data_IF_060871948960
#
_entry.id   IF_060871948960
#
_cell.length_a   1.000
_cell.length_b   1.000
_cell.length_c   1.000
_cell.angle_alpha   90.00
_cell.angle_beta   90.00
_cell.angle_gamma   90.00
#
_symmetry.space_group_name_H-M   'P 1'
#
loop_
_entity.id
_entity.type
_entity.pdbx_description
1 polymer ?
#
# COMPACT_ATOMS: atom_id res chain seq x y z
N UNK A 1 -1.13 12.65 28.26
CA UNK A 1 0.38 11.51 28.36
C UNK A 1 -0.84 10.87 26.72
N UNK A 2 0.23 11.18 25.87
CA UNK A 2 0.19 10.95 24.45
C UNK A 2 -0.27 9.08 24.37
N UNK A 3 -1.56 8.98 23.63
CA UNK A 3 -1.69 7.43 24.19
C UNK A 3 -1.19 6.88 22.98
N UNK A 4 0.23 6.07 22.97
CA UNK A 4 0.77 5.48 21.80
C UNK A 4 0.58 3.96 21.41
N UNK A 5 -0.60 3.52 22.18
CA UNK A 5 -1.40 2.33 21.83
C UNK A 5 -2.60 3.03 21.12
N UNK A 6 -3.07 3.71 20.83
CA UNK A 6 -4.12 4.23 19.51
C UNK A 6 -3.57 4.31 18.56
N UNK A 7 -2.12 4.42 18.28
CA UNK A 7 -1.48 5.18 17.31
C UNK A 7 -1.22 4.10 16.86
N UNK A 8 -0.76 2.86 17.59
CA UNK A 8 -0.07 1.27 17.20
C UNK A 8 -1.32 0.89 16.91
N UNK A 9 -2.87 0.84 17.28
CA UNK A 9 -4.17 0.49 17.08
C UNK A 9 -4.42 1.19 15.11
N UNK A 10 -3.94 2.10 15.37
CA UNK A 10 -4.37 2.98 13.74
C UNK A 10 -3.53 2.31 12.73
N UNK A 11 -2.37 2.27 12.98
CA UNK A 11 -0.79 1.53 11.83
C UNK A 11 -1.88 0.22 12.03
N UNK A 12 -2.01 -0.55 12.70
CA UNK A 12 -2.43 -2.31 12.54
C UNK A 12 -3.57 -1.74 11.69
N UNK A 13 -4.69 -1.12 11.94
CA UNK A 13 -5.90 -1.08 10.85
C UNK A 13 -6.08 -0.52 9.66
N UNK A 14 -4.38 0.25 9.42
CA UNK A 14 -3.97 1.03 8.37
C UNK A 14 -3.28 0.11 7.29
N UNK A 15 -2.54 -0.93 8.06
CA UNK A 15 -2.38 -2.33 7.04
C UNK A 15 -3.03 -3.19 6.58
N UNK A 16 -4.03 -3.10 7.41
CA UNK A 16 -5.26 -4.10 6.82
C UNK A 16 -5.53 -3.91 5.05
N UNK A 17 -5.48 -5.11 4.52
CA UNK A 17 -5.59 -4.83 2.70
C UNK A 17 -7.44 -4.26 2.53
N UNK A 18 -7.89 -4.36 2.96
CA UNK A 18 -9.78 -3.67 3.11
C UNK A 18 -10.20 -2.33 3.63
N UNK A 19 -8.69 -1.57 3.90
CA UNK A 19 -8.67 -0.66 5.07
C UNK A 19 -9.04 0.59 3.99
N UNK A 20 -10.27 1.24 4.10
CA UNK A 20 -10.46 2.16 3.21
C UNK A 20 -11.31 3.38 4.05
N UNK A 21 -11.81 4.58 3.39
CA UNK A 21 -11.98 5.87 4.37
C UNK A 21 -13.28 5.49 5.41
N UNK A 22 -14.23 4.62 4.81
CA UNK A 22 -15.44 4.51 5.75
C UNK A 22 -14.90 3.32 7.34
N UNK A 23 -14.14 2.70 6.99
CA UNK A 23 -13.31 2.28 8.12
C UNK A 23 -12.17 2.99 9.11
N UNK A 24 -11.52 3.90 8.47
CA UNK A 24 -10.81 4.47 9.26
C UNK A 24 -11.66 5.59 9.86
N UNK A 25 -12.93 6.19 8.96
CA UNK A 25 -13.41 7.58 9.78
C UNK A 25 -14.19 6.79 11.01
N UNK A 26 -14.73 5.01 10.85
CA UNK A 26 -15.41 4.29 11.99
C UNK A 26 -14.63 4.32 12.97
N UNK A 27 -13.39 3.98 12.95
CA UNK A 27 -12.15 3.89 13.66
C UNK A 27 -12.22 5.09 14.48
N UNK A 28 -11.83 5.84 13.83
CA UNK A 28 -11.47 7.43 14.21
C UNK A 28 -12.73 7.81 15.14
N UNK A 29 -13.97 7.87 14.69
CA UNK A 29 -15.10 7.74 15.11
C UNK A 29 -15.56 6.96 17.02
N UNK A 30 -15.05 5.65 16.70
CA UNK A 30 -15.30 5.20 18.19
C UNK A 30 -13.93 5.50 18.95
N UNK A 31 -13.24 5.78 18.52
CA UNK A 31 -11.82 6.35 19.49
C UNK A 31 -12.48 7.55 20.29
N UNK A 32 -13.05 7.83 19.49
CA UNK A 32 -14.02 9.72 19.36
C UNK A 32 -14.97 9.33 20.87
N UNK A 33 -15.62 8.28 20.70
CA UNK A 33 -16.63 7.87 21.88
C UNK A 33 -16.07 7.05 22.84
N UNK A 34 -14.73 6.53 22.94
CA UNK A 34 -14.20 5.78 24.12
C UNK A 34 -12.96 6.66 24.87
N UNK A 35 -12.86 7.76 24.29
CA UNK A 35 -11.46 8.74 25.02
C UNK A 35 -12.66 9.74 25.31
N UNK A 36 -11.55 10.43 26.12
CA UNK A 36 -11.90 11.72 26.00
C UNK A 36 -11.39 12.72 25.22
N UNK A 37 -10.30 12.51 24.43
CA UNK A 37 -9.82 12.86 23.65
C UNK A 37 -8.78 12.14 22.52
N UNK A 38 -8.90 12.66 21.28
CA UNK A 38 -7.80 11.78 20.12
C UNK A 38 -7.35 12.74 19.26
N UNK A 39 -5.94 12.28 19.16
CA UNK A 39 -4.86 13.02 18.99
C UNK A 39 -5.38 12.86 17.06
N UNK A 40 -6.16 14.34 16.74
CA UNK A 40 -6.61 14.23 15.34
C UNK A 40 -5.35 14.69 14.79
N UNK A 41 -3.83 15.29 15.03
CA UNK A 41 -2.99 15.64 13.84
C UNK A 41 -2.01 14.17 14.06
N UNK A 42 -1.96 13.43 15.20
CA UNK A 42 -1.15 12.46 15.07
C UNK A 42 -1.71 11.30 14.29
N UNK A 43 -3.00 11.30 14.46
CA UNK A 43 -4.08 10.38 12.69
C UNK A 43 -3.67 10.77 11.45
N UNK A 44 -3.46 12.33 11.40
CA UNK A 44 -3.42 12.91 9.68
C UNK A 44 -2.17 12.16 9.64
N UNK A 45 -0.90 12.57 10.18
CA UNK A 45 0.67 12.45 10.18
C UNK A 45 0.73 11.03 10.03
N UNK A 46 -0.07 10.22 11.02
CA UNK A 46 0.27 8.55 11.11
C UNK A 46 -0.06 8.07 9.33
N UNK A 47 -1.70 8.28 9.11
CA UNK A 47 -2.24 7.78 8.08
C UNK A 47 -1.36 8.30 6.44
N UNK A 48 -1.24 9.81 6.84
CA UNK A 48 -0.40 10.51 5.75
C UNK A 48 1.48 9.41 5.57
N UNK A 49 1.40 9.25 6.67
CA UNK A 49 3.21 8.44 6.60
C UNK A 49 2.68 6.91 5.87
N UNK A 50 1.60 6.42 5.99
CA UNK A 50 1.61 4.47 5.84
C UNK A 50 0.34 4.92 4.34
N UNK A 51 -0.35 5.33 4.27
CA UNK A 51 -0.93 5.80 3.02
C UNK A 51 -1.31 7.35 3.02
N UNK A 52 -1.24 7.86 2.29
CA UNK A 52 -1.14 9.34 1.75
C UNK A 52 -2.69 9.59 1.18
N UNK A 53 -2.87 8.46 0.48
CA UNK A 53 -3.89 8.80 -1.03
C UNK A 53 -5.26 8.64 -0.20
N UNK A 54 -5.41 7.76 0.83
CA UNK A 54 -6.12 7.21 2.08
C UNK A 54 -6.61 8.62 2.82
N UNK A 55 -5.45 9.17 3.34
CA UNK A 55 -5.83 10.59 3.59
C UNK A 55 -6.43 11.72 2.93
N UNK A 56 -5.79 11.64 1.40
CA UNK A 56 -6.33 12.92 0.76
C UNK A 56 -7.85 12.28 0.50
N UNK A 57 -8.55 11.52 0.44
CA UNK A 57 -9.66 10.88 0.17
C UNK A 57 -10.61 11.32 1.57
N UNK A 58 -9.88 10.64 2.77
CA UNK A 58 -10.39 11.00 4.04
C UNK A 58 -10.67 12.37 4.37
N UNK A 59 -9.56 13.19 4.26
CA UNK A 59 -9.94 14.82 4.06
C UNK A 59 -11.12 15.61 3.13
N UNK A 60 -11.43 14.80 2.11
CA UNK A 60 -12.74 15.07 1.16
C UNK A 60 -13.51 14.92 1.99
N UNK A 61 -13.86 13.91 2.54
CA UNK A 61 -14.90 13.19 3.22
C UNK A 61 -15.40 14.29 4.97
N UNK A 62 -13.91 14.33 5.54
CA UNK A 62 -14.27 14.80 6.72
C UNK A 62 -13.45 16.28 6.96
N UNK A 63 -14.43 17.31 7.28
CA UNK A 63 -13.76 18.67 7.23
C UNK A 63 -12.63 19.05 8.41
N UNK A 64 -12.63 18.12 9.74
CA UNK A 64 -11.98 17.87 10.20
C UNK A 64 -10.25 17.96 10.33
N UNK A 65 -10.15 16.20 9.99
CA UNK A 65 -9.28 15.97 8.79
C UNK A 65 -8.46 16.54 8.06
N UNK A 66 -9.52 17.74 7.28
CA UNK A 66 -8.98 18.46 6.43
C UNK A 66 -7.78 19.67 6.73
N UNK A 67 -8.65 20.11 7.99
CA UNK A 67 -7.97 21.37 8.41
C UNK A 67 -6.61 21.06 9.04
N UNK A 68 -7.18 20.08 10.07
CA UNK A 68 -5.65 19.72 10.57
C UNK A 68 -4.30 18.63 9.47
N UNK A 69 -4.67 18.52 8.52
CA UNK A 69 -3.99 18.03 7.42
C UNK A 69 -3.72 19.58 7.12
N UNK A 70 -4.09 20.27 6.42
CA UNK A 70 -3.61 21.89 6.21
C UNK A 70 -2.30 22.22 6.77
N UNK A 71 -3.20 22.27 8.29
CA UNK A 71 -2.16 22.92 9.66
C UNK A 71 -0.79 22.47 9.52
N UNK A 72 -0.78 21.08 9.64
CA UNK A 72 0.65 20.71 9.69
C UNK A 72 1.41 20.42 8.17
N UNK A 73 0.63 21.53 7.58
CA UNK A 73 1.73 21.61 6.27
C UNK A 73 1.93 20.16 5.45
N UNK A 74 0.80 19.23 5.35
CA UNK A 74 0.75 18.17 4.50
C UNK A 74 0.68 18.61 3.08
N UNK A 75 1.53 18.93 2.15
CA UNK A 75 1.30 19.48 0.93
C UNK A 75 0.49 17.85 0.68
N UNK A 76 -0.97 18.32 -0.06
CA UNK A 76 -1.31 17.71 -1.25
C UNK A 76 0.00 17.76 -2.54
N UNK A 77 0.84 17.38 -2.07
CA UNK A 77 1.64 16.96 -3.35
C UNK A 77 0.35 16.40 -4.20
N UNK A 78 0.27 17.78 -5.01
CA UNK A 78 -0.63 17.40 -6.45
C UNK A 78 0.50 16.57 -7.43
N UNK A 79 0.98 15.38 -6.86
CA UNK A 79 1.80 14.47 -7.60
C UNK A 79 0.72 14.64 -8.77
N UNK A 80 0.45 14.87 -9.84
CA UNK A 80 0.30 15.38 -11.43
C UNK A 80 0.28 13.64 -11.60
N UNK A 81 0.89 12.69 -11.17
CA UNK A 81 0.33 11.62 -11.60
C UNK A 81 -0.97 11.51 -11.35
N UNK A 82 -1.99 11.93 -12.59
CA UNK A 82 -3.13 11.43 -12.74
C UNK A 82 -2.81 9.65 -11.85
N UNK A 83 -3.12 9.22 -11.20
CA UNK A 83 -3.49 7.86 -10.69
C UNK A 83 -4.98 7.13 -11.37
N UNK A 84 -4.64 7.24 -12.60
CA UNK A 84 -5.76 6.88 -13.60
C UNK A 84 -5.24 5.54 -12.97
N UNK A 85 -5.53 4.30 -12.42
CA UNK A 85 -5.81 3.17 -12.34
C UNK A 85 -4.36 2.37 -13.14
N UNK A 86 -3.30 2.93 -12.75
CA UNK A 86 -2.30 2.20 -13.24
C UNK A 86 -1.66 1.01 -12.35
N UNK A 87 -2.28 0.17 -12.96
CA UNK A 87 -1.48 -1.00 -12.97
C UNK A 87 -0.53 -2.17 -13.76
N UNK A 88 0.87 -1.52 -13.15
CA UNK A 88 1.65 -2.09 -14.08
C UNK A 88 1.96 -4.05 -14.09
N UNK A 89 2.22 -3.90 -15.60
CA UNK A 89 2.43 -5.64 -16.00
C UNK A 89 3.67 -5.96 -15.92
N UNK A 90 3.85 -6.59 -15.27
CA UNK A 90 5.30 -7.31 -15.52
C UNK A 90 5.62 -8.80 -15.63
N UNK A 91 6.30 -8.59 -17.16
CA UNK A 91 6.59 -10.01 -17.94
C UNK A 91 7.50 -10.49 -17.53
N UNK A 92 7.48 -11.82 -17.31
CA UNK A 92 8.40 -12.37 -16.85
C UNK A 92 8.97 -14.24 -17.91
N UNK A 93 10.06 -14.77 -17.75
CA UNK A 93 10.55 -15.99 -18.56
C UNK A 93 10.29 -16.50 -17.32
N UNK A 94 9.51 -18.02 -17.20
CA UNK A 94 9.77 -18.83 -16.19
C UNK A 94 10.29 -20.47 -16.74
N UNK A 95 10.67 -20.16 -17.79
CA UNK A 95 11.34 -21.43 -18.54
C UNK A 95 12.21 -22.44 -18.19
N UNK A 96 13.19 -20.78 -17.69
CA UNK A 96 14.77 -21.34 -17.37
C UNK A 96 14.40 -21.57 -15.84
N UNK A 97 13.58 -21.19 -14.99
CA UNK A 97 13.49 -20.77 -13.93
C UNK A 97 12.85 -22.47 -13.12
N UNK A 98 13.41 -23.33 -12.35
CA UNK A 98 12.79 -24.09 -11.51
C UNK A 98 12.40 -23.59 -9.72
N UNK A 99 10.76 -23.64 -9.43
CA UNK A 99 10.40 -23.62 -8.15
C UNK A 99 10.81 -24.23 -6.75
N UNK A 100 11.02 -23.37 -6.50
CA UNK A 100 11.69 -23.86 -4.80
C UNK A 100 10.50 -23.60 -3.64
N UNK A 101 10.08 -24.69 -3.39
CA UNK A 101 8.84 -24.86 -2.14
C UNK A 101 7.88 -24.41 -3.14
N UNK A 102 7.50 -24.79 -4.04
CA UNK A 102 6.63 -23.82 -5.23
C UNK A 102 6.59 -22.40 -5.35
N UNK A 103 7.48 -22.15 -5.01
CA UNK A 103 7.66 -20.52 -5.66
C UNK A 103 8.87 -20.13 -6.55
N UNK A 104 8.50 -19.76 -7.76
CA UNK A 104 9.77 -18.47 -8.57
C UNK A 104 10.39 -17.63 -7.88
N UNK A 105 12.25 -17.79 -7.70
CA UNK A 105 12.69 -16.36 -7.67
C UNK A 105 13.32 -16.17 -8.72
N UNK A 106 13.23 -14.99 -9.47
CA UNK A 106 13.37 -14.09 -11.17
C UNK A 106 13.96 -12.72 -10.43
N UNK A 107 15.07 -12.49 -11.19
CA UNK A 107 15.53 -10.72 -11.19
C UNK A 107 15.29 -10.13 -11.97
N UNK A 108 14.39 -9.39 -11.27
CA UNK A 108 13.39 -7.82 -12.79
C UNK A 108 13.98 -7.05 -12.45
N UNK A 109 15.02 -6.26 -13.72
CA UNK A 109 15.14 -4.58 -13.79
C UNK A 109 14.16 -3.82 -13.22
N UNK A 110 13.81 -3.09 -12.09
CA UNK A 110 12.47 -2.03 -11.83
C UNK A 110 13.10 -0.51 -12.31
N UNK A 111 12.51 0.08 -13.29
CA UNK A 111 12.54 1.72 -13.32
C UNK A 111 11.38 2.53 -12.37
N UNK A 112 11.26 1.53 -11.29
CA UNK A 112 10.24 2.27 -10.48
C UNK A 112 11.26 2.22 -9.10
N UNK A 113 11.09 3.38 -8.44
CA UNK A 113 11.29 3.39 -6.99
C UNK A 113 11.02 2.53 -5.93
N UNK A 114 11.50 2.39 -5.17
CA UNK A 114 11.27 1.03 -4.04
C UNK A 114 10.01 1.12 -3.06
N UNK A 115 10.19 3.30 -3.10
CA UNK A 115 8.76 3.18 -2.26
C UNK A 115 7.58 3.13 -3.06
N UNK A 116 7.58 3.50 -4.39
CA UNK A 116 6.39 3.16 -5.30
C UNK A 116 5.96 2.23 -5.65
N UNK A 117 6.93 1.08 -5.46
CA UNK A 117 6.76 -0.39 -5.76
C UNK A 117 6.08 -1.09 -4.79
N UNK A 118 6.65 -0.83 -3.53
CA UNK A 118 5.83 -0.94 -2.10
C UNK A 118 4.48 -0.40 -2.19
N UNK A 119 4.20 0.43 -2.42
CA UNK A 119 2.86 0.74 -2.92
C UNK A 119 2.06 0.44 -3.64
N UNK A 120 2.32 0.45 -5.05
CA UNK A 120 1.69 -0.97 -5.93
C UNK A 120 1.36 -2.26 -5.87
N UNK A 121 2.35 -2.71 -4.83
CA UNK A 121 2.30 -4.24 -3.96
C UNK A 121 1.28 -4.31 -3.09
N UNK A 122 0.83 -3.55 -2.16
CA UNK A 122 0.32 -3.43 -0.95
C UNK A 122 -1.31 -3.28 -1.51
N UNK A 123 -1.57 -2.56 -3.07
CA UNK A 123 -2.49 -2.40 -3.59
C UNK A 123 -3.08 -3.41 -4.57
N UNK A 124 -2.25 -4.23 -4.79
CA UNK A 124 -2.19 -5.85 -6.05
C UNK A 124 -2.21 -4.66 -7.19
N UNK A 125 -1.74 -3.83 -7.45
CA UNK A 125 -1.65 -2.89 -8.65
C UNK A 125 -0.45 -3.99 -9.53
N UNK A 126 0.10 -5.17 -9.03
CA UNK A 126 1.00 -5.19 -9.80
C UNK A 126 1.11 -6.83 -10.67
N UNK A 127 0.69 -6.88 -11.95
CA UNK A 127 0.61 -8.09 -12.47
C UNK A 127 1.24 -8.68 -13.09
N UNK A 128 1.73 -9.74 -12.58
CA UNK A 128 2.73 -10.63 -13.24
C UNK A 128 2.55 -11.48 -14.45
N UNK A 129 3.04 -11.87 -15.26
CA UNK A 129 2.62 -12.33 -16.29
C UNK A 129 3.98 -13.31 -17.10
N UNK A 130 3.72 -14.68 -17.26
CA UNK A 130 4.70 -15.10 -17.43
C UNK A 130 4.55 -15.35 -19.25
N UNK A 131 5.87 -15.65 -20.25
CA UNK A 131 5.72 -15.60 -21.50
C UNK A 131 4.71 -16.52 -22.09
N UNK A 132 4.06 -17.80 -21.10
CA UNK A 132 3.16 -18.45 -21.77
C UNK A 132 1.67 -18.21 -21.26
N UNK A 133 1.91 -17.14 -21.00
CA UNK A 133 0.42 -16.38 -20.74
C UNK A 133 0.06 -16.60 -19.74
N UNK A 134 0.90 -17.25 -18.52
CA UNK A 134 0.27 -17.73 -17.15
C UNK A 134 0.19 -16.62 -15.99
N UNK A 135 -1.24 -16.16 -15.53
CA UNK A 135 -1.19 -15.61 -14.38
C UNK A 135 -0.38 -15.68 -12.95
N UNK A 136 0.98 -15.55 -13.09
CA UNK A 136 1.92 -15.59 -11.75
C UNK A 136 1.31 -14.47 -10.60
N UNK A 137 1.05 -14.89 -9.66
CA UNK A 137 0.81 -13.98 -8.03
C UNK A 137 2.19 -14.04 -7.53
N UNK A 138 2.45 -12.27 -7.35
CA UNK A 138 3.41 -11.73 -6.74
C UNK A 138 3.23 -12.04 -5.32
N UNK A 139 4.20 -12.96 -4.65
CA UNK A 139 4.18 -13.04 -2.97
C UNK A 139 4.95 -12.29 -2.33
N UNK A 140 5.95 -11.69 -2.95
CA UNK A 140 6.57 -10.64 -2.13
C UNK A 140 7.83 -10.16 -3.27
N UNK A 141 9.01 -9.79 -3.20
CA UNK A 141 9.64 -8.66 -3.36
C UNK A 141 10.99 -8.12 -2.91
N UNK A 142 11.65 -8.19 -2.96
CA UNK A 142 13.20 -7.60 -2.40
C UNK A 142 14.55 -6.88 -3.03
N UNK A 143 14.02 -5.47 -3.13
CA UNK A 143 15.10 -4.74 -3.81
C UNK A 143 16.83 -5.35 -3.22
N UNK A 144 17.40 -5.69 -4.49
CA UNK A 144 18.82 -5.66 -4.65
C UNK A 144 19.87 -4.71 -4.63
N UNK A 145 19.33 -3.69 -5.34
CA UNK A 145 19.84 -2.36 -6.00
C UNK A 145 18.79 -1.82 -6.12
N UNK A 146 18.87 -0.36 -6.35
CA UNK A 146 18.19 1.30 -6.93
C UNK A 146 16.89 0.42 -8.27
N UNK A 147 17.86 -0.47 -8.80
CA UNK A 147 16.96 -1.23 -9.79
C UNK A 147 16.83 -2.50 -10.37
N UNK A 148 17.47 -3.13 -9.34
CA UNK A 148 16.86 -4.57 -9.25
C UNK A 148 16.63 -5.25 -8.03
N UNK A 149 15.47 -5.51 -8.84
CA UNK A 149 14.07 -6.59 -7.57
C UNK A 149 14.43 -7.76 -7.59
N UNK A 150 14.72 -8.65 -6.73
CA UNK A 150 13.94 -9.99 -7.11
C UNK A 150 12.59 -10.10 -6.59
N UNK A 151 11.60 -10.97 -7.71
CA UNK A 151 10.67 -11.07 -7.20
C UNK A 151 10.28 -12.55 -6.92
N UNK A 152 9.29 -12.45 -5.99
CA UNK A 152 8.79 -13.90 -5.34
C UNK A 152 7.47 -14.32 -5.98
N UNK A 153 7.67 -15.35 -7.01
CA UNK A 153 6.13 -15.45 -8.11
C UNK A 153 5.59 -16.88 -7.13
N UNK A 154 4.52 -17.05 -7.51
CA UNK A 154 3.68 -18.43 -7.24
C UNK A 154 2.62 -18.77 -8.48
N UNK A 155 2.52 -19.74 -9.15
CA UNK A 155 2.10 -19.54 -10.37
C UNK A 155 0.67 -20.20 -9.88
N UNK A 156 -0.37 -18.88 -10.15
CA UNK A 156 -1.82 -19.45 -10.16
C UNK A 156 -2.19 -21.02 -11.02
N UNK A 157 -2.69 -22.08 -10.03
CA UNK A 157 -3.25 -23.38 -10.30
C UNK A 157 -4.76 -22.96 -10.97
N UNK A 158 -4.54 -23.14 -11.97
CA UNK A 158 -5.90 -22.93 -12.40
C UNK A 158 -7.14 -24.05 -11.63
N UNK A 159 -7.92 -23.87 -10.76
CA UNK A 159 -9.20 -24.22 -10.48
C UNK A 159 -9.06 -25.01 -11.37
N UNK A 160 -9.43 -26.34 -11.71
CA UNK A 160 -9.71 -27.54 -12.08
C UNK A 160 -11.24 -27.36 -11.65
#
# INVERSE_FOLDING_TARGET
>A
MFDEHLIKELEFVLTHPHCNVEKIESFYNNCLMMNESVPVYAFVKTVNMINPQLLEEWSNKNPMVRVAAKELGVKAETSNIRTSNFSIQISIDLSGHLPKGGLYKVVWSSELEEGLFNQMFKRRAIHVIDRKRREVELIGFRFLTDRNCTLYLKVKEESA
#
